data_IF_680933650866
#
_entry.id   IF_680933650866
#
_cell.length_a   1.000
_cell.length_b   1.000
_cell.length_c   1.000
_cell.angle_alpha   90.00
_cell.angle_beta   90.00
_cell.angle_gamma   90.00
#
_symmetry.space_group_name_H-M   'P 1'
#
loop_
_entity.id
_entity.type
_entity.pdbx_description
1 polymer ?
#
# COMPACT_ATOMS: atom_id res chain seq x y z
N UNK A 1 -10.88 13.16 -5.66
CA UNK A 1 -12.35 12.27 -6.10
C UNK A 1 -11.35 10.74 -6.28
N UNK A 2 -11.98 9.53 -5.96
CA UNK A 2 -11.42 8.38 -5.88
C UNK A 2 -11.38 7.87 -7.21
N UNK A 3 -10.93 6.78 -7.85
CA UNK A 3 -10.65 5.58 -8.86
C UNK A 3 -12.03 4.84 -8.78
N UNK A 4 -12.77 5.00 -9.71
CA UNK A 4 -14.14 4.23 -9.92
C UNK A 4 -14.51 3.10 -10.41
N UNK A 5 -13.85 3.16 -11.26
CA UNK A 5 -13.94 1.53 -12.19
C UNK A 5 -12.36 1.41 -12.72
N UNK A 6 -11.91 0.03 -12.49
CA UNK A 6 -10.65 -0.81 -13.10
C UNK A 6 -10.53 -0.78 -14.45
N UNK A 7 -9.70 -0.95 -15.05
CA UNK A 7 -9.35 -1.31 -16.41
C UNK A 7 -9.09 -2.73 -16.94
N UNK A 8 -9.79 -2.85 -17.72
CA UNK A 8 -10.43 -3.91 -18.43
C UNK A 8 -8.97 -4.98 -19.06
N UNK A 9 -8.38 -5.70 -18.61
CA UNK A 9 -6.88 -6.81 -18.89
C UNK A 9 -7.30 -7.65 -20.55
N UNK A 10 -6.58 -8.03 -20.75
CA UNK A 10 -6.51 -9.55 -21.63
C UNK A 10 -5.73 -10.14 -21.49
N UNK A 11 -5.83 -11.58 -20.92
CA UNK A 11 -5.37 -12.56 -20.49
C UNK A 11 -4.24 -12.83 -20.43
N UNK A 12 -3.06 -12.43 -21.62
CA UNK A 12 -1.64 -12.39 -21.94
C UNK A 12 -1.20 -10.99 -22.14
N UNK A 13 -1.71 -9.87 -21.86
CA UNK A 13 -1.49 -8.77 -22.01
C UNK A 13 -0.53 -8.20 -20.89
N UNK A 14 0.48 -7.56 -21.07
CA UNK A 14 1.56 -6.54 -20.15
C UNK A 14 0.90 -5.16 -19.85
N UNK A 15 -0.51 -4.88 -20.39
CA UNK A 15 -0.51 -3.58 -20.34
C UNK A 15 -0.64 -2.40 -18.90
N UNK A 16 -0.18 -1.34 -19.03
CA UNK A 16 -0.73 -0.70 -17.65
C UNK A 16 -2.14 -0.47 -17.65
N UNK A 17 -2.60 -1.22 -16.39
CA UNK A 17 -4.23 -0.94 -16.10
C UNK A 17 -4.25 -0.81 -14.47
N UNK A 18 -5.64 -0.21 -14.27
CA UNK A 18 -6.15 -0.50 -12.73
C UNK A 18 -6.97 -1.21 -13.07
N UNK A 19 -5.81 -2.55 -11.60
CA UNK A 19 -6.49 -3.65 -11.17
C UNK A 19 -7.93 -3.22 -10.32
N UNK A 20 -8.82 -4.34 -10.23
CA UNK A 20 -9.81 -4.58 -9.40
C UNK A 20 -9.51 -3.52 -8.30
N UNK A 21 -8.39 -4.37 -7.76
CA UNK A 21 -8.04 -3.99 -6.21
C UNK A 21 -7.68 -2.59 -5.56
N UNK A 22 -7.41 -1.88 -6.40
CA UNK A 22 -7.24 -0.38 -6.55
C UNK A 22 -8.57 0.54 -6.94
N UNK A 23 -10.12 -0.11 -7.26
CA UNK A 23 -11.42 0.93 -7.11
C UNK A 23 -11.45 1.51 -5.58
N UNK A 24 -11.76 2.53 -5.85
CA UNK A 24 -12.14 3.13 -4.33
C UNK A 24 -10.60 3.81 -3.93
N UNK A 25 -9.71 3.82 -4.60
CA UNK A 25 -8.05 4.62 -3.90
C UNK A 25 -8.42 5.65 -4.53
N UNK A 26 -8.16 6.81 -3.61
CA UNK A 26 -7.63 8.10 -3.47
C UNK A 26 -6.26 8.69 -4.57
N UNK A 27 -6.20 9.61 -4.81
CA UNK A 27 -4.67 10.12 -5.30
C UNK A 27 -3.81 9.89 -4.63
N UNK A 28 -3.85 10.08 -3.57
CA UNK A 28 -3.07 10.26 -2.39
C UNK A 28 -2.46 8.77 -1.99
N UNK A 29 -3.86 7.74 -1.76
CA UNK A 29 -3.23 6.44 -1.53
C UNK A 29 -2.67 5.94 -2.47
N UNK A 30 -3.02 6.13 -3.79
CA UNK A 30 -2.11 5.77 -5.10
C UNK A 30 -0.61 6.32 -5.16
N UNK A 31 -0.93 7.24 -4.92
CA UNK A 31 0.83 8.04 -4.70
C UNK A 31 1.75 7.32 -3.48
N UNK A 32 1.08 7.03 -2.90
CA UNK A 32 1.40 6.60 -1.58
C UNK A 32 2.19 5.11 -2.36
N UNK A 33 1.08 4.36 -2.54
CA UNK A 33 1.27 2.93 -3.10
C UNK A 33 2.40 2.61 -4.33
N UNK A 34 2.53 3.63 -4.85
CA UNK A 34 3.61 3.55 -5.89
C UNK A 34 5.31 4.17 -5.72
N UNK A 35 5.11 5.16 -4.52
CA UNK A 35 6.43 5.19 -3.92
C UNK A 35 6.73 6.60 -4.58
N UNK A 36 5.41 7.85 -4.77
CA UNK A 36 5.56 8.81 -5.34
C UNK A 36 5.49 9.83 -4.37
N UNK A 37 6.56 10.08 -3.40
CA UNK A 37 6.56 11.35 -2.25
C UNK A 37 6.42 12.54 -2.65
N UNK A 38 7.09 13.10 -3.77
CA UNK A 38 6.63 14.48 -4.85
C UNK A 38 5.21 14.84 -4.74
N UNK A 39 4.81 13.33 -5.51
CA UNK A 39 2.76 13.41 -5.58
C UNK A 39 2.49 13.59 -4.68
N UNK A 40 2.54 13.09 -3.34
CA UNK A 40 1.86 13.06 -2.38
C UNK A 40 2.08 14.35 -1.18
N UNK A 41 3.30 15.05 -1.61
CA UNK A 41 3.37 16.24 -0.97
C UNK A 41 1.78 17.38 -1.95
N UNK A 42 2.15 17.37 -3.05
CA UNK A 42 1.62 18.14 -4.11
C UNK A 42 -0.01 17.84 -3.99
N UNK A 43 -0.49 16.66 -3.46
CA UNK A 43 -1.87 16.65 -3.47
C UNK A 43 -2.30 16.84 -2.46
N UNK A 44 -1.76 16.90 -0.94
CA UNK A 44 -2.05 17.13 0.32
C UNK A 44 -2.15 18.79 -0.11
N UNK A 45 -1.01 19.70 -0.55
CA UNK A 45 -1.43 20.99 -0.65
C UNK A 45 -2.26 21.49 -1.08
N UNK A 46 -2.96 20.01 -2.25
CA UNK A 46 -4.20 21.10 -2.48
C UNK A 46 -5.78 20.30 -1.79
N UNK A 47 -5.66 19.53 -0.68
CA UNK A 47 -6.39 19.14 0.24
C UNK A 47 -6.91 17.73 0.12
N UNK A 48 -6.09 17.03 -0.19
CA UNK A 48 -5.86 15.43 -0.39
C UNK A 48 -6.42 15.44 1.03
N UNK A 49 -7.07 13.90 1.48
CA UNK A 49 -7.29 13.47 2.81
C UNK A 49 -6.33 12.32 2.72
N UNK A 50 -5.07 12.53 3.85
CA UNK A 50 -4.36 11.39 4.10
C UNK A 50 -4.89 10.07 5.17
N UNK A 51 -5.68 10.24 5.68
CA UNK A 51 -6.06 9.24 7.08
C UNK A 51 -7.47 8.39 6.26
N UNK A 52 -6.99 8.56 4.37
CA UNK A 52 -8.01 7.44 4.17
C UNK A 52 -7.80 6.22 4.02
N UNK A 53 -8.66 5.17 3.92
CA UNK A 53 -8.39 4.09 4.15
C UNK A 53 -8.95 3.30 2.84
N UNK A 54 -8.42 2.39 1.88
CA UNK A 54 -8.84 2.04 0.90
C UNK A 54 -9.54 0.72 1.55
N UNK A 55 -10.74 0.07 1.30
CA UNK A 55 -11.44 -1.13 1.53
C UNK A 55 -11.52 -1.77 0.21
N UNK A 56 -10.71 -2.74 -0.31
CA UNK A 56 -10.65 -2.97 -1.47
C UNK A 56 -11.37 -4.94 -1.14
N UNK A 57 -12.08 -5.48 -2.27
CA UNK A 57 -11.89 -7.19 -2.51
C UNK A 57 -10.96 -7.46 -3.37
N UNK A 58 -10.35 -8.62 -2.82
CA UNK A 58 -9.60 -9.44 -3.78
C UNK A 58 -10.30 -10.73 -3.84
N UNK A 59 -9.67 -11.50 -5.13
CA UNK A 59 -10.33 -12.91 -5.34
C UNK A 59 -8.65 -13.85 -4.74
N UNK A 60 -9.07 -14.69 -3.96
CA UNK A 60 -7.69 -15.32 -3.51
C UNK A 60 -8.21 -16.83 -4.20
N UNK A 61 -7.21 -17.77 -4.31
CA UNK A 61 -7.32 -19.06 -4.55
C UNK A 61 -7.71 -19.75 -3.24
N UNK A 62 -9.23 -20.31 -2.98
CA UNK A 62 -9.01 -21.10 -1.39
C UNK A 62 -7.92 -22.20 -1.27
N UNK A 63 -8.12 -22.73 0.10
CA UNK A 63 -7.37 -24.10 0.32
C UNK A 63 -8.44 -25.01 0.02
N UNK A 64 -8.21 -25.41 -1.56
CA UNK A 64 -8.54 -26.97 -1.95
C UNK A 64 -10.56 -25.87 -2.30
N UNK A 65 -10.59 -24.93 -2.33
CA UNK A 65 -12.09 -24.58 -2.98
C UNK A 65 -11.80 -23.68 -4.20
N UNK A 66 -13.28 -23.42 -4.64
CA UNK A 66 -13.21 -22.40 -5.71
C UNK A 66 -12.59 -21.07 -4.96
N UNK A 67 -12.59 -20.36 -5.90
CA UNK A 67 -11.89 -18.67 -5.57
C UNK A 67 -12.73 -17.67 -4.34
N UNK A 68 -11.69 -17.63 -3.52
CA UNK A 68 -12.56 -16.77 -1.98
C UNK A 68 -12.56 -15.36 -2.52
N UNK A 69 -13.32 -14.23 -2.08
CA UNK A 69 -13.78 -12.76 -2.11
C UNK A 69 -12.93 -12.85 -0.55
N UNK A 70 -11.27 -12.03 -0.76
CA UNK A 70 -10.80 -11.66 0.90
C UNK A 70 -11.33 -9.58 1.07
N UNK A 71 -11.56 -9.18 1.91
CA UNK A 71 -11.70 -7.98 1.83
C UNK A 71 -10.24 -7.33 2.38
N UNK A 72 -10.04 -6.61 2.07
CA UNK A 72 -8.35 -5.81 2.51
C UNK A 72 -8.68 -4.38 3.11
N UNK A 73 -7.86 -3.84 3.79
CA UNK A 73 -8.54 -2.27 4.91
C UNK A 73 -6.41 -2.15 4.79
N UNK A 74 -6.48 -0.76 4.02
CA UNK A 74 -5.32 -0.36 3.48
C UNK A 74 -4.70 1.38 4.07
N UNK A 75 -4.20 1.56 4.63
CA UNK A 75 -3.80 2.81 4.92
C UNK A 75 -2.37 3.52 3.88
N UNK A 76 -2.31 4.66 3.94
CA UNK A 76 -1.49 5.08 3.30
C UNK A 76 0.00 4.77 3.48
N UNK A 77 -0.16 4.69 5.07
CA UNK A 77 1.67 4.03 5.63
C UNK A 77 1.59 2.61 4.67
N UNK A 78 0.74 1.48 4.95
CA UNK A 78 0.55 0.69 4.46
C UNK A 78 0.66 0.42 3.25
N UNK A 79 0.16 1.14 2.35
CA UNK A 79 0.12 1.24 0.87
C UNK A 79 1.78 1.74 0.74
N UNK A 80 2.39 2.84 1.55
CA UNK A 80 4.10 3.41 1.03
C UNK A 80 4.80 1.97 1.60
N UNK A 81 4.49 1.21 2.57
CA UNK A 81 4.75 -0.02 2.69
C UNK A 81 5.26 -1.51 2.10
N UNK A 82 3.94 -1.11 0.69
CA UNK A 82 3.72 -2.38 -0.35
C UNK A 82 2.66 -2.87 -0.26
N UNK A 83 1.93 -2.60 0.46
CA UNK A 83 0.74 -3.08 1.02
C UNK A 83 -0.60 -2.73 -0.07
N UNK A 84 -1.66 -3.72 -0.13
CA UNK A 84 -2.80 -3.23 -1.05
C UNK A 84 -2.98 -3.42 -2.21
N UNK A 85 -3.78 -2.98 -3.10
CA UNK A 85 -3.92 -2.62 -4.23
C UNK A 85 -3.69 -3.22 -5.65
N UNK A 86 -3.50 -4.80 -5.07
CA UNK A 86 -3.10 -5.63 -6.05
C UNK A 86 -2.01 -5.60 -6.76
N UNK A 87 -1.48 -6.30 -7.91
CA UNK A 87 -0.47 -6.94 -8.37
C UNK A 87 1.35 -6.19 -8.32
N UNK A 88 2.25 -6.34 -9.02
CA UNK A 88 3.57 -5.52 -8.88
C UNK A 88 3.36 -4.36 -9.03
N UNK A 89 4.46 -3.18 -8.86
CA UNK A 89 4.52 -2.27 -9.38
C UNK A 89 4.24 -2.10 -10.97
N UNK A 90 3.82 -1.14 -11.23
CA UNK A 90 4.11 -1.05 -13.13
C UNK A 90 5.44 -0.69 -13.62
N UNK A 91 6.06 -0.18 -12.86
CA UNK A 91 7.55 0.18 -12.84
C UNK A 91 8.36 -0.73 -12.23
N UNK A 92 9.30 -1.17 -12.48
CA UNK A 92 10.39 -1.86 -11.70
C UNK A 92 11.98 -0.69 -11.77
N UNK A 93 12.07 -0.17 -10.63
CA UNK A 93 12.98 0.23 -10.48
C UNK A 93 14.39 -0.23 -9.26
N UNK A 94 15.34 0.05 -9.53
CA UNK A 94 16.42 -0.43 -8.51
C UNK A 94 16.16 -0.74 -6.96
N UNK A 95 16.19 -1.51 -6.13
CA UNK A 95 15.87 -1.88 -4.82
C UNK A 95 15.85 -0.88 -4.15
N UNK A 96 16.92 -0.55 -3.80
CA UNK A 96 18.16 0.53 -2.63
C UNK A 96 17.04 1.81 -3.64
N UNK A 97 16.91 2.41 -4.80
CA UNK A 97 16.24 3.48 -5.05
C UNK A 97 14.69 3.75 -4.02
N UNK A 98 13.72 2.36 -4.87
CA UNK A 98 12.68 2.02 -4.14
C UNK A 98 12.09 2.26 -2.90
N UNK A 99 13.23 1.41 -2.18
CA UNK A 99 13.10 1.64 -0.46
C UNK A 99 13.83 2.90 -0.03
N UNK A 100 14.50 3.71 -0.59
CA UNK A 100 14.41 5.70 0.15
C UNK A 100 13.20 5.80 -0.28
N UNK A 101 12.51 5.68 -1.58
CA UNK A 101 11.04 6.50 -2.24
C UNK A 101 10.15 6.07 -1.21
N UNK A 102 10.29 4.57 -0.76
CA UNK A 102 9.03 4.13 -0.07
C UNK A 102 9.42 4.73 1.49
N UNK A 103 10.65 5.03 1.99
CA UNK A 103 10.74 5.28 3.19
C UNK A 103 10.53 7.35 3.04
N UNK A 104 10.73 7.58 1.96
CA UNK A 104 9.85 9.23 2.43
C UNK A 104 8.60 8.99 2.29
N UNK A 105 7.83 8.03 1.35
CA UNK A 105 6.20 8.30 1.20
C UNK A 105 5.91 7.97 2.65
N UNK A 106 6.41 6.74 3.40
CA UNK A 106 5.71 6.82 5.17
C UNK A 106 6.37 7.86 5.54
N UNK A 107 7.48 8.71 5.70
CA UNK A 107 7.52 9.75 6.56
C UNK A 107 6.56 10.70 6.81
N UNK A 108 6.17 10.67 5.02
CA UNK A 108 5.05 11.88 4.62
C UNK A 108 3.70 11.58 5.32
N UNK A 109 3.10 10.22 5.24
CA UNK A 109 2.17 9.84 5.75
C UNK A 109 2.24 9.42 7.73
N UNK A 110 3.21 9.78 8.16
CA UNK A 110 3.35 9.56 9.04
C UNK A 110 3.46 10.49 9.71
N UNK A 111 3.82 11.78 9.08
CA UNK A 111 3.71 13.18 9.80
C UNK A 111 2.57 13.66 9.67
N UNK A 112 1.84 13.36 8.78
CA UNK A 112 0.24 13.32 8.10
C UNK A 112 -0.95 13.18 9.08
N UNK A 113 -0.26 12.26 9.70
CA UNK A 113 -1.40 11.92 11.34
C UNK A 113 -1.96 10.28 10.86
N UNK A 114 -1.31 9.88 9.92
CA UNK A 114 -1.80 8.39 9.79
C UNK A 114 -1.02 7.74 10.56
N UNK A 115 -1.80 6.47 11.20
CA UNK A 115 -1.69 5.64 12.42
C UNK A 115 -0.97 4.63 12.25
N UNK A 116 0.67 4.66 12.17
CA UNK A 116 1.73 3.76 12.51
C UNK A 116 1.32 2.26 12.43
N UNK A 117 0.36 2.63 13.70
CA UNK A 117 -0.26 0.97 14.30
C UNK A 117 -1.19 0.13 13.91
N UNK A 118 -1.87 1.20 12.65
CA UNK A 118 -3.15 0.73 12.08
C UNK A 118 -2.69 -0.93 11.57
N UNK A 119 -3.55 -2.21 11.85
CA UNK A 119 -3.81 -3.00 11.46
C UNK A 119 -4.91 -3.34 10.19
N UNK A 120 -4.39 -4.50 9.11
CA UNK A 120 -5.08 -4.31 7.77
C UNK A 120 -5.93 -5.71 9.02
N UNK A 121 -7.53 -6.05 7.56
CA UNK A 121 -7.98 -7.26 8.43
C UNK A 121 -7.16 -8.56 8.20
N UNK A 122 -6.33 -8.76 7.83
CA UNK A 122 -5.11 -9.96 8.68
C UNK A 122 -4.54 -9.60 9.57
N UNK A 123 -4.90 -8.70 10.64
CA UNK A 123 -3.89 -8.11 11.22
C UNK A 123 -2.46 -7.51 11.14
N UNK A 124 -2.08 -7.39 9.61
CA UNK A 124 -0.60 -6.85 9.40
C UNK A 124 -0.45 -5.56 9.53
N UNK A 125 0.71 -5.41 10.22
CA UNK A 125 1.07 -3.61 10.11
C UNK A 125 1.89 -3.40 9.20
N UNK A 126 2.21 -2.07 8.82
CA UNK A 126 3.23 -1.55 7.71
C UNK A 126 4.56 -2.16 8.02
N UNK A 127 5.15 -2.17 9.47
CA UNK A 127 5.91 -2.95 9.90
C UNK A 127 6.55 -4.37 9.64
N UNK A 128 5.24 -4.82 9.54
CA UNK A 128 5.34 -6.69 8.98
C UNK A 128 6.07 -6.55 7.57
N UNK A 129 5.24 -5.86 6.61
CA UNK A 129 5.31 -5.35 5.25
C UNK A 129 7.14 -4.95 4.83
N UNK A 130 7.05 -4.17 5.73
CA UNK A 130 8.60 -3.54 5.46
C UNK A 130 9.84 -4.72 6.00
N UNK A 131 9.80 -4.91 6.81
CA UNK A 131 10.51 -6.38 7.49
C UNK A 131 10.26 -8.05 6.08
N UNK A 132 9.41 -7.80 5.45
CA UNK A 132 9.14 -8.83 4.57
C UNK A 132 9.88 -8.82 3.26
N UNK A 133 9.59 -7.54 2.88
CA UNK A 133 9.97 -6.93 1.53
C UNK A 133 11.84 -6.21 1.92
N UNK A 134 12.38 -7.05 2.68
CA UNK A 134 13.74 -6.19 3.73
C UNK A 134 14.05 -4.79 3.25
N UNK A 135 13.31 -4.16 3.96
CA UNK A 135 13.76 -2.16 3.67
C UNK A 135 13.63 -1.92 4.82
N UNK A 136 15.11 -2.07 5.44
CA UNK A 136 15.85 -1.95 6.54
C UNK A 136 15.61 0.04 7.36
N UNK A 137 15.37 0.27 6.45
CA UNK A 137 15.40 1.99 6.36
C UNK A 137 14.29 2.40 7.12
N UNK A 138 12.87 1.81 6.01
CA UNK A 138 11.50 1.60 6.71
C UNK A 138 10.89 1.53 7.52
N UNK A 139 12.01 -0.16 7.80
CA UNK A 139 11.62 -0.53 9.61
C UNK A 139 12.10 -0.15 10.48
N UNK A 140 13.44 0.31 9.94
CA UNK A 140 14.05 0.97 11.43
C UNK A 140 13.38 2.69 11.74
N UNK A 141 12.51 3.09 10.58
CA UNK A 141 12.28 4.72 11.13
C UNK A 141 10.41 4.10 11.38
N UNK A 142 9.87 3.13 11.64
CA UNK A 142 8.56 2.72 11.53
C UNK A 142 9.00 2.26 13.26
N UNK A 143 9.87 1.60 13.82
CA UNK A 143 10.08 1.31 15.24
C UNK A 143 10.62 2.68 15.89
N UNK A 144 11.81 3.62 15.20
CA UNK A 144 11.62 4.91 16.19
C UNK A 144 10.47 5.46 16.64
N UNK A 145 9.48 5.34 15.31
CA UNK A 145 7.92 6.22 15.30
C UNK A 145 6.95 5.34 16.43
N UNK A 146 7.73 4.21 17.23
CA UNK A 146 6.95 3.13 18.04
C UNK A 146 5.63 2.32 17.35
N UNK A 147 6.41 2.07 15.78
CA UNK A 147 5.85 1.23 15.51
C UNK A 147 5.49 -1.05 15.91
N UNK A 148 4.59 -1.04 16.04
CA UNK A 148 4.81 -2.36 16.63
C UNK A 148 4.45 -3.91 15.81
N UNK A 149 4.84 -4.81 15.81
CA UNK A 149 4.14 -5.98 15.04
C UNK A 149 3.15 -6.44 14.99
N UNK A 150 2.25 -6.55 14.17
CA UNK A 150 1.08 -7.41 13.70
C UNK A 150 0.94 -8.26 14.53
N UNK A 151 -0.63 -8.92 14.69
CA UNK A 151 -0.90 -10.25 15.45
C UNK A 151 -1.00 -11.13 14.43
N UNK A 152 -0.47 -11.26 13.36
CA UNK A 152 0.33 -12.30 12.35
C UNK A 152 1.63 -12.18 12.66
N UNK A 153 2.35 -13.35 12.94
CA UNK A 153 3.81 -13.69 12.31
C UNK A 153 4.26 -13.00 10.46
N UNK A 154 4.76 -12.90 10.18
CA UNK A 154 5.46 -12.76 8.92
C UNK A 154 5.78 -14.17 8.66
N UNK A 155 4.85 -15.37 8.04
CA UNK A 155 5.11 -16.38 7.40
C UNK A 155 5.77 -16.24 5.63
#
# INVERSE_FOLDING_TARGET
MPLRTWTPTRRTSRDFNFEPELVGATPFWLAARFTEPEVMRLLVKHGADPLFVLRSEKMVEGRGVAWEQRKEATTAVMAAAGMGGGGSPWTEIERGRREKLALEAVQIAVELGVDVNAKNLDGRTALDSARRLQWESVAAFLVEKGAKPGTKEAQ
#
